data_IF_801772724041
#
_entry.id   IF_801772724041
#
_cell.length_a   1.000
_cell.length_b   1.000
_cell.length_c   1.000
_cell.angle_alpha   90.00
_cell.angle_beta   90.00
_cell.angle_gamma   90.00
#
_symmetry.space_group_name_H-M   'P 1'
#
loop_
_entity.id
_entity.type
_entity.pdbx_description
1 polymer ?
#
# COMPACT_ATOMS: atom_id res chain seq x y z
N UNK A 1 -27.16 19.14 6.29
CA UNK A 1 -26.87 19.03 4.69
C UNK A 1 -26.12 20.13 4.02
N UNK A 2 -25.40 21.02 4.21
CA UNK A 2 -24.31 21.96 3.36
C UNK A 2 -23.16 20.94 3.94
N UNK A 3 -23.12 20.80 5.34
CA UNK A 3 -21.36 20.21 5.28
C UNK A 3 -21.71 19.15 4.60
N UNK A 4 -22.80 17.96 4.62
CA UNK A 4 -22.55 17.11 4.06
C UNK A 4 -22.60 17.18 2.39
N UNK A 5 -22.88 18.15 2.03
CA UNK A 5 -22.46 18.29 0.72
C UNK A 5 -21.62 18.51 0.06
N UNK A 6 -20.80 19.54 0.96
CA UNK A 6 -19.17 19.45 1.20
C UNK A 6 -18.25 18.54 0.76
N UNK A 7 -18.47 17.25 2.12
CA UNK A 7 -17.73 16.34 2.30
C UNK A 7 -18.08 15.39 1.18
N UNK A 8 -19.30 15.35 0.66
CA UNK A 8 -19.32 14.28 -0.37
C UNK A 8 -18.39 14.99 -1.83
N UNK A 9 -18.57 16.52 -2.17
CA UNK A 9 -18.04 17.18 -2.99
C UNK A 9 -16.41 16.86 -2.71
N UNK A 10 -15.98 16.91 -1.49
CA UNK A 10 -14.74 16.42 -1.70
C UNK A 10 -14.08 15.60 -1.59
N UNK A 11 -14.78 14.06 -1.16
CA UNK A 11 -15.05 12.67 -1.52
C UNK A 11 -14.68 12.70 -3.21
N UNK A 12 -15.60 12.96 -4.31
CA UNK A 12 -15.83 13.24 -5.09
C UNK A 12 -13.69 13.74 -5.75
N UNK A 13 -13.89 14.53 -5.10
CA UNK A 13 -12.10 15.05 -5.59
C UNK A 13 -11.27 13.88 -5.64
N UNK A 14 -11.51 13.30 -4.04
CA UNK A 14 -10.36 12.75 -3.72
C UNK A 14 -10.78 11.41 -4.45
N UNK A 15 -11.62 10.88 -4.68
CA UNK A 15 -11.71 9.82 -5.97
C UNK A 15 -11.27 10.06 -7.40
N UNK A 16 -11.42 11.15 -7.78
CA UNK A 16 -10.42 12.09 -8.98
C UNK A 16 -9.19 11.73 -8.62
N UNK A 17 -8.72 12.32 -7.63
CA UNK A 17 -6.84 12.06 -7.04
C UNK A 17 -6.63 10.54 -7.11
N UNK A 18 -7.45 9.40 -6.53
CA UNK A 18 -7.30 8.27 -6.59
C UNK A 18 -7.35 7.77 -8.16
N UNK A 19 -7.55 8.07 -8.84
CA UNK A 19 -7.56 7.84 -10.83
C UNK A 19 -6.68 7.90 -11.08
N UNK A 20 -5.63 9.36 -10.63
CA UNK A 20 -5.04 9.81 -11.31
C UNK A 20 -3.74 9.04 -10.77
N UNK A 21 -3.65 8.56 -9.96
CA UNK A 21 -2.51 8.02 -8.81
C UNK A 21 -2.40 6.74 -9.41
N UNK A 22 -3.22 6.26 -10.12
CA UNK A 22 -4.10 4.57 -10.22
C UNK A 22 -3.60 4.57 -11.79
N UNK A 23 -3.64 5.91 -12.58
CA UNK A 23 -3.62 5.95 -13.73
C UNK A 23 -2.03 5.90 -14.30
N UNK A 24 -1.15 7.06 -13.01
CA UNK A 24 0.23 7.13 -13.12
C UNK A 24 0.83 5.75 -12.83
N UNK A 25 0.54 5.07 -11.95
CA UNK A 25 1.01 3.52 -11.64
C UNK A 25 1.32 2.41 -12.83
N UNK A 26 -0.65 2.59 -13.35
CA UNK A 26 -0.73 2.13 -14.67
C UNK A 26 0.35 2.01 -15.81
N UNK A 27 0.22 3.31 -16.22
CA UNK A 27 1.05 3.44 -17.18
C UNK A 27 2.66 2.85 -17.14
N UNK A 28 3.37 3.59 -15.94
CA UNK A 28 4.53 2.66 -15.44
C UNK A 28 4.40 1.15 -15.33
N UNK A 29 3.70 0.41 -14.80
CA UNK A 29 3.44 -0.69 -15.50
C UNK A 29 3.55 -1.21 -16.60
N UNK A 30 2.38 -0.39 -17.43
CA UNK A 30 2.94 -0.94 -19.09
C UNK A 30 4.70 -1.18 -19.75
N UNK A 31 4.91 0.01 -19.48
CA UNK A 31 6.18 0.10 -20.06
C UNK A 31 7.46 -1.09 -18.72
N UNK A 32 7.24 -1.47 -17.58
CA UNK A 32 8.24 -2.20 -16.98
C UNK A 32 7.45 -3.68 -17.50
N UNK A 33 6.26 -3.85 -18.00
CA UNK A 33 5.98 -5.27 -18.52
C UNK A 33 6.28 -5.42 -19.61
N UNK A 34 6.79 -4.56 -20.26
CA UNK A 34 7.16 -4.31 -22.07
C UNK A 34 8.42 -4.68 -21.90
N UNK A 35 9.12 -4.07 -20.84
CA UNK A 35 10.87 -4.28 -20.93
C UNK A 35 10.81 -6.28 -20.09
N UNK A 36 10.25 -6.55 -19.31
CA UNK A 36 10.16 -8.06 -19.06
C UNK A 36 9.80 -9.20 -20.14
N UNK A 37 8.97 -8.71 -21.10
CA UNK A 37 8.88 -9.22 -22.25
C UNK A 37 9.54 -9.23 -23.43
N UNK A 38 10.74 -8.35 -23.48
CA UNK A 38 11.96 -8.23 -24.16
C UNK A 38 13.16 -8.72 -23.25
N UNK A 39 13.12 -8.97 -22.05
CA UNK A 39 14.44 -10.06 -21.23
C UNK A 39 13.66 -11.33 -21.49
N UNK A 40 12.65 -11.54 -21.78
CA UNK A 40 12.10 -13.19 -22.01
C UNK A 40 12.26 -13.20 -23.24
N UNK A 41 12.08 -12.54 -24.21
CA UNK A 41 13.11 -12.76 -25.69
C UNK A 41 14.10 -12.99 -25.39
N UNK A 42 15.36 -12.12 -24.63
CA UNK A 42 17.17 -12.52 -24.50
C UNK A 42 16.89 -13.43 -24.36
N UNK A 43 16.11 -14.04 -22.83
CA UNK A 43 16.59 -15.09 -22.40
C UNK A 43 16.39 -16.34 -23.32
N UNK A 44 15.12 -16.71 -24.01
CA UNK A 44 14.69 -17.78 -25.02
C UNK A 44 15.90 -17.44 -25.45
N UNK A 45 16.78 -16.39 -26.36
CA UNK A 45 17.64 -16.56 -27.46
C UNK A 45 19.09 -16.95 -26.90
N UNK A 46 19.50 -16.78 -25.49
CA UNK A 46 20.56 -17.23 -24.60
C UNK A 46 20.32 -18.99 -24.17
N UNK A 47 18.90 -19.57 -24.17
CA UNK A 47 18.96 -20.73 -23.95
C UNK A 47 19.10 -21.60 -25.32
N UNK A 48 19.68 -21.43 -26.51
CA UNK A 48 19.18 -21.48 -27.78
C UNK A 48 20.92 -22.49 -27.71
N UNK A 49 21.42 -23.54 -27.45
CA UNK A 49 22.42 -24.14 -27.84
C UNK A 49 23.42 -23.99 -28.55
N UNK A 50 23.08 -23.02 -29.87
CA UNK A 50 23.61 -22.85 -30.91
C UNK A 50 24.86 -21.39 -30.56
N UNK A 51 24.10 -21.16 -29.35
CA UNK A 51 24.74 -19.63 -28.81
C UNK A 51 26.20 -20.13 -27.93
N UNK A 52 27.29 -19.30 -28.38
CA UNK A 52 28.50 -18.96 -27.34
C UNK A 52 28.55 -18.51 -26.30
N UNK A 53 29.68 -19.01 -25.07
CA UNK A 53 29.66 -17.85 -24.11
C UNK A 53 29.60 -16.66 -24.13
N UNK A 54 30.29 -16.31 -25.56
CA UNK A 54 30.50 -14.94 -25.71
C UNK A 54 29.61 -14.20 -26.46
N UNK A 55 28.58 -14.95 -26.45
CA UNK A 55 26.93 -14.18 -27.23
C UNK A 55 25.98 -14.21 -26.10
N UNK A 56 25.97 -15.12 -25.27
CA UNK A 56 25.61 -15.07 -23.89
C UNK A 56 25.59 -13.56 -22.97
N UNK A 57 26.44 -13.88 -22.80
CA UNK A 57 27.53 -12.80 -21.66
C UNK A 57 27.27 -11.25 -23.01
N UNK A 58 26.69 -11.05 -23.85
CA UNK A 58 26.75 -10.27 -24.46
C UNK A 58 24.97 -10.01 -24.51
N UNK A 59 24.16 -10.66 -24.05
CA UNK A 59 22.84 -10.70 -24.65
C UNK A 59 22.30 -10.26 -22.93
N UNK A 60 23.24 -11.18 -21.88
CA UNK A 60 23.34 -10.52 -20.37
C UNK A 60 23.49 -9.18 -20.20
N UNK A 61 24.30 -8.30 -21.15
CA UNK A 61 24.24 -6.88 -20.77
C UNK A 61 23.33 -6.27 -20.70
N UNK A 62 22.54 -6.81 -22.13
CA UNK A 62 21.39 -6.16 -22.39
C UNK A 62 20.10 -6.20 -21.46
N UNK A 63 20.37 -7.28 -20.96
CA UNK A 63 19.37 -8.18 -19.90
C UNK A 63 19.16 -7.13 -18.44
N UNK A 64 20.57 -7.34 -17.93
CA UNK A 64 20.91 -6.31 -16.66
C UNK A 64 20.61 -5.05 -16.82
N UNK A 65 21.24 -4.39 -18.62
CA UNK A 65 20.44 -3.27 -18.35
C UNK A 65 19.07 -2.69 -18.59
N UNK A 66 17.90 -3.72 -18.97
CA UNK A 66 16.52 -3.86 -19.14
C UNK A 66 16.16 -3.65 -17.29
N UNK A 67 16.69 -4.58 -16.78
CA UNK A 67 16.38 -4.85 -15.48
C UNK A 67 16.87 -3.41 -14.49
N UNK A 68 17.92 -2.90 -14.49
CA UNK A 68 18.24 -1.78 -13.99
C UNK A 68 17.26 -0.64 -14.59
N UNK A 69 16.53 -0.82 -16.05
CA UNK A 69 15.73 0.40 -16.63
C UNK A 69 14.64 0.03 -15.45
N UNK A 70 13.88 -1.18 -15.44
CA UNK A 70 12.62 -1.48 -14.87
C UNK A 70 12.83 -1.01 -13.10
N UNK A 71 14.18 -1.15 -12.46
CA UNK A 71 14.34 -0.68 -11.43
C UNK A 71 13.86 1.17 -11.11
N UNK A 72 14.89 1.44 -12.29
CA UNK A 72 14.62 3.41 -12.25
C UNK A 72 12.92 3.38 -12.21
N UNK A 73 12.33 2.91 -13.39
CA UNK A 73 10.94 3.20 -13.54
C UNK A 73 10.20 2.88 -12.22
N UNK A 74 10.58 1.64 -11.73
CA UNK A 74 9.88 1.36 -10.34
C UNK A 74 10.07 3.05 -9.19
N UNK A 75 11.84 2.74 -8.80
CA UNK A 75 12.14 4.42 -8.05
C UNK A 75 11.67 6.03 -8.22
N UNK A 76 11.42 6.01 -9.51
CA UNK A 76 11.03 7.43 -10.03
C UNK A 76 9.83 7.47 -10.64
N UNK A 77 8.99 6.42 -10.46
CA UNK A 77 7.14 7.07 -10.64
C UNK A 77 6.68 7.50 -9.49
N UNK A 78 6.68 8.89 -9.32
CA UNK A 78 5.87 9.33 -8.48
C UNK A 78 4.50 10.00 -8.64
N UNK A 79 3.92 9.94 -7.99
CA UNK A 79 2.64 11.21 -8.12
C UNK A 79 2.60 11.74 -6.52
N UNK A 80 2.66 12.97 -6.81
CA UNK A 80 2.45 14.34 -5.78
C UNK A 80 3.72 13.51 -4.79
N UNK A 81 5.00 13.92 -5.50
CA UNK A 81 6.00 13.15 -4.45
C UNK A 81 6.35 12.14 -3.43
N UNK A 82 4.94 10.76 -3.90
CA UNK A 82 5.46 9.61 -3.17
C UNK A 82 5.62 8.57 -4.26
N UNK A 83 6.49 7.87 -4.39
CA UNK A 83 6.59 6.59 -5.34
C UNK A 83 5.49 5.81 -5.36
N UNK A 84 5.02 5.52 -6.21
CA UNK A 84 3.86 4.86 -6.59
C UNK A 84 3.95 2.92 -6.66
N UNK A 85 5.28 2.76 -7.20
CA UNK A 85 5.34 1.59 -7.60
C UNK A 85 7.02 0.53 -6.45
N UNK A 86 7.16 1.20 -5.63
CA UNK A 86 8.60 1.06 -4.86
C UNK A 86 7.89 0.16 -3.59
N UNK A 87 6.60 0.01 -3.44
CA UNK A 87 6.23 -0.80 -2.08
C UNK A 87 5.90 0.33 -0.95
N UNK A 88 6.36 1.01 -1.24
CA UNK A 88 6.33 2.47 -0.02
C UNK A 88 4.57 3.04 -0.27
N UNK A 89 3.91 3.04 -1.02
CA UNK A 89 2.95 3.49 -1.71
C UNK A 89 2.12 4.04 -0.46
N UNK A 90 1.31 5.00 0.05
CA UNK A 90 0.14 4.98 1.05
C UNK A 90 0.94 5.77 2.52
N UNK A 91 -0.22 6.15 3.50
CA UNK A 91 0.30 6.48 4.34
C UNK A 91 1.00 5.64 5.55
N UNK A 92 0.87 3.83 5.04
CA UNK A 92 1.54 3.10 6.26
C UNK A 92 2.63 2.20 5.89
N UNK A 93 3.31 2.89 4.59
CA UNK A 93 4.48 2.80 3.86
C UNK A 93 4.83 1.35 3.36
N UNK A 94 3.19 0.46 3.64
CA UNK A 94 3.10 -0.86 3.10
C UNK A 94 2.54 -1.35 1.35
N UNK A 95 2.34 -0.09 0.75
CA UNK A 95 2.11 -0.51 -1.05
C UNK A 95 0.77 -0.29 -0.87
N UNK A 96 0.06 0.09 0.15
CA UNK A 96 -1.85 0.22 0.22
C UNK A 96 -1.73 1.87 0.52
N UNK A 97 -2.43 2.15 -0.72
CA UNK A 97 -3.22 3.27 -0.37
C UNK A 97 -4.50 3.84 -0.18
N UNK A 98 -4.80 4.02 1.10
CA UNK A 98 -6.60 4.23 1.20
C UNK A 98 -6.80 5.82 1.08
N UNK A 99 -7.80 5.73 0.51
CA UNK A 99 -8.55 6.99 -0.20
C UNK A 99 -9.96 6.85 0.39
N UNK A 100 -10.31 8.38 1.03
CA UNK A 100 -11.46 8.68 1.51
C UNK A 100 -12.44 8.94 0.13
N UNK A 101 -13.32 7.74 0.44
CA UNK A 101 -14.53 8.33 -1.02
C UNK A 101 -15.74 8.26 -0.17
N UNK A 102 -16.23 8.94 0.50
CA UNK A 102 -16.89 9.21 1.29
C UNK A 102 -17.41 9.88 2.15
N UNK A 103 -18.67 10.80 2.43
CA UNK A 103 -18.86 12.16 3.27
C UNK A 103 -18.56 12.11 4.76
N UNK A 104 -18.57 10.06 5.00
CA UNK A 104 -18.79 9.63 6.50
C UNK A 104 -17.31 9.15 6.76
N UNK A 105 -16.51 9.27 8.10
CA UNK A 105 -16.01 8.43 8.80
C UNK A 105 -15.41 6.98 8.01
N UNK A 106 -14.80 6.34 8.14
CA UNK A 106 -14.42 4.72 7.37
C UNK A 106 -15.12 4.23 6.41
N UNK A 107 -15.65 5.39 5.26
CA UNK A 107 -16.32 5.06 4.11
C UNK A 107 -14.90 5.27 3.00
N UNK A 108 -13.80 4.32 2.91
CA UNK A 108 -12.67 4.00 2.57
C UNK A 108 -12.58 3.21 1.62
N UNK A 109 -11.72 3.49 0.12
CA UNK A 109 -11.12 2.53 -0.58
C UNK A 109 -9.52 2.28 -0.47
N UNK A 110 -9.60 1.19 -0.38
CA UNK A 110 -7.43 0.67 -0.24
C UNK A 110 -7.44 0.25 -1.99
N UNK A 111 -6.08 0.40 -2.62
CA UNK A 111 -5.91 -0.15 -3.57
C UNK A 111 -4.27 -0.27 -3.31
N UNK A 112 -3.86 -1.37 -3.78
CA UNK A 112 -2.25 -1.98 -3.13
C UNK A 112 -1.82 -1.77 -4.61
N UNK A 113 -0.68 -0.80 -4.58
CA UNK A 113 0.44 -0.93 -5.36
C UNK A 113 1.31 -1.91 -5.26
N UNK A 114 1.86 -2.81 -6.20
CA UNK A 114 2.64 -3.53 -6.15
C UNK A 114 4.50 -2.67 -5.77
N UNK A 115 5.48 -3.56 -5.16
CA UNK A 115 6.65 -3.27 -5.07
C UNK A 115 7.40 -3.77 -6.78
N UNK A 116 7.93 -3.01 -7.48
CA UNK A 116 8.71 -3.27 -8.70
C UNK A 116 10.14 -2.97 -8.37
N UNK A 117 10.43 -2.56 -6.91
CA UNK A 117 11.61 -2.20 -6.99
C UNK A 117 12.82 -3.51 -6.73
N UNK A 118 13.25 -4.04 -7.45
CA UNK A 118 14.59 -5.52 -7.91
C UNK A 118 15.26 -5.03 -6.98
N UNK A 119 15.80 -3.61 -6.49
CA UNK A 119 16.71 -3.27 -5.69
C UNK A 119 16.24 -3.29 -3.58
N UNK A 120 14.85 -3.52 -3.38
CA UNK A 120 14.28 -4.26 -2.46
C UNK A 120 15.13 -5.06 -1.67
N UNK A 121 15.93 -4.55 -1.02
CA UNK A 121 16.56 -5.32 -0.24
C UNK A 121 15.72 -6.43 0.43
N UNK A 122 16.02 -7.59 0.53
CA UNK A 122 14.93 -8.37 1.44
C UNK A 122 14.93 -7.99 2.79
N UNK A 123 14.97 -6.35 3.50
CA UNK A 123 15.18 -5.95 4.49
C UNK A 123 13.88 -5.19 4.63
N UNK A 124 12.67 -5.90 5.34
CA UNK A 124 12.05 -4.66 6.34
C UNK A 124 10.73 -3.74 5.76
N UNK A 125 9.72 -4.72 5.52
CA UNK A 125 8.49 -3.67 5.97
C UNK A 125 8.33 -3.72 7.19
N UNK A 126 8.72 -2.42 8.15
CA UNK A 126 8.38 -2.50 9.62
C UNK A 126 7.21 -2.77 9.91
N UNK A 127 6.65 -3.60 11.05
CA UNK A 127 5.60 -3.70 10.94
C UNK A 127 5.54 -5.25 10.78
N UNK A 128 6.53 -6.07 9.88
CA UNK A 128 5.86 -7.90 9.52
C UNK A 128 7.10 -8.42 10.40
N UNK A 129 6.86 -9.01 11.36
CA UNK A 129 7.87 -10.25 12.23
C UNK A 129 8.69 -11.12 10.80
N UNK A 130 9.78 -10.89 10.76
CA UNK A 130 11.00 -11.88 9.52
C UNK A 130 10.77 -12.71 10.67
N UNK A 131 10.42 -13.91 9.85
CA UNK A 131 10.39 -15.86 10.33
C UNK A 131 11.39 -16.12 9.28
N UNK A 132 12.39 -16.73 9.72
CA UNK A 132 13.65 -17.97 9.50
C UNK A 132 13.13 -19.15 10.01
N UNK A 133 13.26 -19.93 9.08
CA UNK A 133 13.02 -21.72 9.45
C UNK A 133 14.27 -22.13 8.88
N UNK A 134 15.09 -22.94 10.04
CA UNK A 134 16.12 -23.65 10.05
C UNK A 134 15.65 -25.09 10.11
N UNK A 135 15.83 -25.63 8.80
CA UNK A 135 15.48 -27.07 9.08
C UNK A 135 16.37 -28.02 10.22
N UNK A 136 16.13 -28.81 11.19
CA UNK A 136 16.72 -28.81 12.09
C UNK A 136 15.72 -30.06 13.20
N UNK A 137 15.54 -31.10 12.58
CA UNK A 137 14.77 -31.96 13.27
C UNK A 137 15.33 -32.57 14.88
N UNK A 138 14.48 -33.40 15.59
CA UNK A 138 14.79 -33.68 17.03
C UNK A 138 16.52 -35.12 16.59
N UNK A 139 16.32 -35.22 15.77
CA UNK A 139 18.15 -36.21 15.85
C UNK A 139 18.98 -34.99 15.48
N UNK A 140 18.68 -33.79 14.31
CA UNK A 140 19.89 -33.10 14.34
C UNK A 140 20.12 -32.27 15.64
N UNK A 141 19.70 -31.86 16.76
CA UNK A 141 19.20 -31.36 17.94
C UNK A 141 20.18 -32.39 18.82
N UNK A 142 19.87 -33.57 18.35
CA UNK A 142 20.83 -34.85 19.26
C UNK A 142 22.00 -35.00 18.66
N UNK A 143 22.61 -34.59 17.46
CA UNK A 143 23.65 -34.93 17.19
C UNK A 143 24.49 -33.79 17.31
N UNK A 144 24.59 -32.45 17.71
CA UNK A 144 24.55 -30.94 17.98
C UNK A 144 26.39 -31.77 18.74
N UNK A 145 27.21 -31.85 18.40
CA UNK A 145 28.39 -31.62 19.67
C UNK A 145 29.56 -30.68 19.86
N UNK A 146 29.12 -29.55 19.72
CA UNK A 146 29.88 -28.19 19.94
C UNK A 146 28.96 -27.22 19.88
N UNK A 147 29.44 -25.84 20.25
CA UNK A 147 29.13 -24.54 20.91
C UNK A 147 28.02 -24.21 19.39
N UNK A 148 26.50 -23.97 19.76
CA UNK A 148 25.85 -23.31 18.88
C UNK A 148 25.99 -22.35 18.56
N UNK A 149 25.72 -21.52 17.88
CA UNK A 149 25.54 -19.88 17.57
C UNK A 149 25.13 -19.20 16.75
N UNK A 150 23.89 -18.37 17.43
CA UNK A 150 22.66 -17.81 16.65
C UNK A 150 23.63 -16.50 16.95
N UNK A 151 23.66 -15.36 15.71
CA UNK A 151 23.61 -14.21 15.92
C UNK A 151 23.11 -13.61 14.24
N UNK A 152 22.26 -12.22 14.88
CA UNK A 152 21.68 -10.98 13.89
C UNK A 152 22.82 -10.16 13.89
N UNK A 153 23.49 -10.34 13.75
CA UNK A 153 24.91 -9.33 13.26
C UNK A 153 25.25 -8.21 14.64
N UNK A 154 24.32 -8.08 15.34
CA UNK A 154 24.44 -6.68 16.50
C UNK A 154 24.31 -7.83 17.96
N UNK A 155 23.78 -8.73 17.93
CA UNK A 155 23.56 -9.65 19.10
C UNK A 155 24.10 -11.30 18.58
N UNK A 156 24.64 -12.08 19.77
CA UNK A 156 24.82 -13.43 19.73
C UNK A 156 24.30 -13.72 20.77
N UNK A 157 23.81 -15.11 20.84
CA UNK A 157 23.57 -16.34 21.56
C UNK A 157 24.83 -16.91 21.57
N UNK A 158 25.26 -17.55 22.38
CA UNK A 158 26.36 -18.61 22.42
C UNK A 158 25.62 -20.02 23.56
N UNK A 159 24.93 -20.92 22.84
CA UNK A 159 24.91 -22.02 23.66
C UNK A 159 26.42 -22.92 23.90
N UNK A 160 26.59 -23.43 24.91
CA UNK A 160 28.28 -24.43 24.74
C UNK A 160 27.71 -25.86 24.74
N UNK A 161 28.52 -26.34 24.24
CA UNK A 161 28.83 -27.99 24.16
C UNK A 161 28.59 -28.41 24.99
N UNK A 162 28.20 -28.26 26.54
CA UNK A 162 27.53 -28.97 27.60
C UNK A 162 26.04 -29.01 27.48
N UNK A 163 25.40 -27.88 27.12
CA UNK A 163 24.24 -27.32 27.30
C UNK A 163 23.70 -28.08 25.70
N UNK A 164 23.95 -27.87 24.52
CA UNK A 164 23.93 -28.16 23.21
C UNK A 164 23.27 -29.71 23.51
N UNK A 165 25.12 -30.36 23.75
CA UNK A 165 24.97 -31.56 24.01
C UNK A 165 23.76 -32.63 25.54
N UNK A 166 22.97 -31.77 26.04
CA UNK A 166 22.53 -32.49 26.27
C UNK A 166 20.23 -32.48 26.08
N UNK A 167 20.24 -31.56 25.45
CA UNK A 167 19.58 -31.64 24.57
C UNK A 167 19.27 -32.90 23.33
N UNK A 168 17.90 -33.01 23.22
CA UNK A 168 17.52 -34.00 22.30
C UNK A 168 16.13 -33.45 21.66
N UNK A 169 15.66 -32.62 21.82
CA UNK A 169 14.31 -31.97 20.74
C UNK A 169 14.66 -30.47 20.43
N UNK A 170 14.02 -30.28 19.16
CA UNK A 170 14.01 -29.07 18.74
C UNK A 170 13.12 -27.91 20.06
N UNK A 171 12.41 -28.48 20.74
CA UNK A 171 11.69 -27.82 22.23
C UNK A 171 13.05 -27.31 22.74
N UNK A 172 13.87 -28.69 23.26
CA UNK A 172 15.02 -28.72 23.89
C UNK A 172 15.92 -27.04 23.63
N UNK A 173 16.38 -26.99 22.43
CA UNK A 173 16.58 -25.71 21.99
C UNK A 173 16.12 -24.35 22.11
N UNK A 174 14.62 -24.56 21.69
CA UNK A 174 14.28 -23.30 21.42
C UNK A 174 13.74 -22.45 23.03
N UNK A 175 13.60 -23.31 24.11
CA UNK A 175 13.43 -23.21 25.65
C UNK A 175 14.69 -22.88 25.68
N UNK A 176 16.17 -23.25 24.93
CA UNK A 176 17.58 -22.35 25.39
C UNK A 176 17.84 -21.20 25.13
N UNK A 177 17.42 -20.77 23.71
CA UNK A 177 17.23 -19.84 23.02
C UNK A 177 16.54 -18.33 23.97
N UNK A 178 15.14 -18.79 24.06
CA UNK A 178 14.36 -18.00 25.23
C UNK A 178 14.64 -17.94 26.26
N UNK A 179 15.56 -18.77 27.00
CA UNK A 179 15.93 -18.61 28.30
C UNK A 179 17.50 -17.55 28.34
N UNK A 180 18.41 -17.86 27.44
CA UNK A 180 19.26 -16.86 27.08
C UNK A 180 18.95 -14.98 27.65
N UNK A 181 17.69 -14.84 26.41
CA UNK A 181 17.31 -13.52 26.45
C UNK A 181 18.31 -12.68 25.65
N UNK A 182 19.19 -12.75 25.29
CA UNK A 182 20.37 -11.74 24.61
C UNK A 182 19.47 -11.44 23.52
N UNK A 183 18.83 -12.13 22.64
CA UNK A 183 18.26 -11.79 21.36
C UNK A 183 16.73 -11.58 22.02
N UNK A 184 16.29 -10.42 22.77
CA UNK A 184 14.93 -9.96 23.09
C UNK A 184 13.69 -9.59 22.22
N UNK A 185 14.21 -9.93 20.95
CA UNK A 185 13.54 -9.56 19.91
C UNK A 185 13.43 -11.16 18.51
N UNK A 186 13.99 -12.00 19.78
CA UNK A 186 13.98 -13.10 18.85
C UNK A 186 12.91 -13.72 19.65
N UNK A 187 11.71 -14.66 19.04
CA UNK A 187 11.29 -15.76 19.81
C UNK A 187 11.08 -17.02 18.97
N UNK A 188 11.63 -18.08 19.32
CA UNK A 188 11.87 -19.19 18.42
C UNK A 188 10.78 -19.97 19.18
N UNK A 189 10.60 -20.78 17.93
CA UNK A 189 9.43 -21.73 18.00
C UNK A 189 9.54 -23.52 17.48
N UNK A 190 9.00 -24.19 18.03
CA UNK A 190 9.70 -25.58 17.24
C UNK A 190 8.44 -25.85 16.16
N UNK A 191 9.00 -25.72 14.74
CA UNK A 191 7.76 -26.35 13.91
C UNK A 191 7.89 -27.44 13.40
N UNK A 192 7.25 -28.86 13.15
CA UNK A 192 7.49 -30.19 13.03
C UNK A 192 8.82 -30.75 13.16
N UNK A 193 9.70 -30.19 12.32
CA UNK A 193 10.84 -30.52 11.63
C UNK A 193 11.47 -29.55 11.65
N UNK A 194 11.98 -28.01 12.19
CA UNK A 194 12.50 -27.03 11.91
C UNK A 194 12.14 -25.91 13.10
N UNK A 195 13.77 -25.25 13.28
CA UNK A 195 13.42 -24.26 14.09
C UNK A 195 12.91 -23.33 13.50
N UNK A 196 11.67 -22.42 13.83
CA UNK A 196 11.72 -21.05 13.37
C UNK A 196 11.86 -19.85 13.78
N UNK A 197 12.78 -19.53 13.91
CA UNK A 197 12.76 -17.93 14.38
C UNK A 197 12.06 -16.24 14.16
N UNK A 198 11.11 -16.20 15.14
CA UNK A 198 10.40 -14.86 14.54
C UNK A 198 10.96 -13.81 15.18
N UNK A 199 11.81 -12.82 14.11
CA UNK A 199 11.55 -11.25 15.11
C UNK A 199 10.29 -10.91 15.42
N UNK A 200 10.39 -9.89 16.55
CA UNK A 200 9.21 -9.27 16.75
C UNK A 200 9.67 -7.84 16.60
N UNK A 201 9.16 -7.18 15.89
CA UNK A 201 9.66 -6.33 15.09
C UNK A 201 9.42 -4.85 15.56
N UNK A 202 10.40 -3.71 15.45
CA UNK A 202 10.34 -2.42 14.90
C UNK A 202 11.91 -1.97 14.32
N UNK A 203 12.40 -2.64 13.88
CA UNK A 203 13.95 -1.99 13.30
C UNK A 203 14.17 -2.88 12.10
N UNK A 204 15.11 -2.80 11.20
CA UNK A 204 15.30 -3.38 9.99
C UNK A 204 16.72 -4.26 10.04
N UNK A 205 16.41 -5.46 10.24
CA UNK A 205 16.85 -6.38 10.78
C UNK A 205 17.77 -6.25 8.88
N UNK A 206 19.25 -5.51 8.95
CA UNK A 206 20.14 -5.58 7.97
C UNK A 206 20.71 -7.13 7.81
N UNK A 207 20.85 -7.95 8.78
CA UNK A 207 21.85 -9.03 8.42
C UNK A 207 20.40 -10.32 9.05
N UNK A 208 20.31 -11.20 7.68
CA UNK A 208 19.94 -12.38 8.11
C UNK A 208 20.63 -12.74 9.36
N UNK A 209 19.89 -13.23 10.38
CA UNK A 209 20.88 -14.49 11.16
C UNK A 209 21.50 -15.40 10.65
N UNK A 210 22.77 -16.03 11.23
CA UNK A 210 23.64 -16.82 10.72
C UNK A 210 23.31 -17.91 12.20
N UNK A 211 23.57 -19.39 11.62
CA UNK A 211 23.37 -20.42 12.85
C UNK A 211 24.89 -20.67 12.29
N UNK A 212 25.89 -21.51 13.54
CA UNK A 212 27.22 -21.86 13.19
C UNK A 212 27.42 -22.84 14.32
N UNK A 213 27.74 -24.22 13.85
CA UNK A 213 28.05 -24.68 15.04
C UNK A 213 29.42 -24.98 14.91
N UNK A 214 30.29 -24.94 16.42
CA UNK A 214 31.81 -25.06 16.27
C UNK A 214 32.69 -24.42 15.48
N UNK A 215 32.06 -22.81 15.52
CA UNK A 215 32.45 -22.31 14.16
C UNK A 215 32.58 -22.40 13.02
N UNK A 216 31.89 -23.64 12.06
CA UNK A 216 31.53 -23.80 11.05
C UNK A 216 30.17 -23.71 10.70
N UNK A 217 29.80 -22.45 9.63
CA UNK A 217 28.40 -21.90 8.86
C UNK A 217 27.98 -23.07 8.80
N UNK A 218 27.12 -23.83 9.49
CA UNK A 218 25.86 -24.53 8.54
C UNK A 218 24.73 -24.06 7.82
N UNK A 219 24.98 -24.49 6.69
CA UNK A 219 24.18 -24.51 5.24
C UNK A 219 22.39 -24.55 5.72
N UNK A 220 22.17 -23.06 6.00
CA UNK A 220 20.73 -22.68 6.04
C UNK A 220 20.03 -22.87 4.83
N UNK A 221 19.14 -23.76 4.93
CA UNK A 221 18.42 -23.66 3.59
C UNK A 221 18.00 -22.55 3.94
N UNK A 222 18.10 -21.45 3.68
CA UNK A 222 17.15 -20.27 3.36
C UNK A 222 15.99 -20.25 2.93
N UNK A 223 14.77 -21.78 3.19
CA UNK A 223 13.33 -20.96 3.17
C UNK A 223 13.05 -20.42 3.91
N UNK A 224 13.37 -19.17 3.31
CA UNK A 224 12.25 -17.87 4.02
C UNK A 224 10.71 -18.13 3.91
N UNK A 225 9.84 -19.10 4.47
CA UNK A 225 8.59 -19.29 4.73
C UNK A 225 8.16 -17.96 5.83
N UNK A 226 7.71 -17.24 4.38
CA UNK A 226 7.35 -15.90 5.55
C UNK A 226 7.88 -14.84 5.91
N UNK A 227 8.76 -14.44 4.91
CA UNK A 227 8.75 -13.28 3.89
C UNK A 227 7.89 -13.59 2.85
N UNK A 228 6.80 -13.46 3.09
CA UNK A 228 6.35 -13.13 1.82
C UNK A 228 6.62 -11.68 1.76
N UNK A 229 7.87 -11.48 1.04
CA UNK A 229 8.51 -10.45 0.52
C UNK A 229 7.17 -9.46 0.35
N UNK A 230 6.98 -8.39 0.69
CA UNK A 230 6.70 -7.62 -0.37
C UNK A 230 6.94 -7.44 -1.44
N UNK A 231 7.67 -8.15 -1.59
CA UNK A 231 8.16 -8.85 -3.46
C UNK A 231 6.54 -8.56 -3.73
N UNK A 232 6.32 -7.75 -4.11
CA UNK A 232 5.20 -7.21 -4.22
C UNK A 232 3.87 -8.31 -4.80
N UNK A 233 2.76 -8.66 -4.12
CA UNK A 233 1.64 -9.79 -4.24
C UNK A 233 1.66 -10.58 -5.26
N UNK A 234 2.63 -9.57 -6.32
CA UNK A 234 2.36 -10.24 -8.11
C UNK A 234 4.30 -10.52 -8.54
N UNK A 235 4.98 -10.14 -7.56
CA UNK A 235 6.50 -10.16 -8.69
C UNK A 235 7.81 -11.58 -8.15
N UNK A 236 8.02 -12.52 -8.83
CA UNK A 236 9.07 -13.21 -8.70
C UNK A 236 10.36 -12.02 -8.41
N UNK A 237 10.93 -12.41 -7.49
CA UNK A 237 12.45 -11.99 -7.19
C UNK A 237 13.53 -11.96 -8.88
N UNK A 238 13.16 -11.08 -9.41
CA UNK A 238 14.14 -11.17 -10.79
C UNK A 238 15.32 -10.20 -10.16
N UNK A 239 15.75 -10.25 -9.37
CA UNK A 239 16.83 -8.60 -8.97
C UNK A 239 18.56 -9.27 -9.76
N UNK A 240 18.08 -11.24 -8.71
CA UNK A 240 19.57 -12.17 -8.99
C UNK A 240 19.90 -12.58 -10.35
N UNK A 241 18.61 -12.45 -11.48
CA UNK A 241 18.11 -13.55 -12.34
C UNK A 241 19.42 -12.41 -13.60
N UNK A 242 19.64 -13.72 -14.41
CA UNK A 242 21.16 -13.53 -15.30
C UNK A 242 20.80 -14.74 -16.51
N UNK A 243 21.21 -14.35 -17.28
CA UNK A 243 21.31 -15.42 -18.41
C UNK A 243 22.57 -15.55 -18.92
N UNK A 244 23.66 -16.01 -18.25
CA UNK A 244 25.10 -16.23 -18.52
C UNK A 244 25.08 -17.66 -18.73
N UNK A 245 24.58 -18.63 -18.43
CA UNK A 245 24.67 -19.99 -19.05
C UNK A 245 22.72 -20.45 -19.71
N UNK A 246 23.05 -21.31 -20.49
CA UNK A 246 21.71 -22.27 -20.99
C UNK A 246 20.81 -22.27 -19.45
N UNK A 247 21.57 -22.38 -18.29
CA UNK A 247 20.44 -23.39 -17.22
C UNK A 247 19.94 -22.08 -17.14
N UNK A 248 20.78 -21.19 -16.36
CA UNK A 248 20.15 -19.83 -16.02
C UNK A 248 19.59 -18.91 -16.75
N UNK A 249 19.83 -19.02 -18.05
CA UNK A 249 18.54 -18.69 -19.45
C UNK A 249 17.33 -19.40 -19.19
N UNK A 250 17.30 -20.58 -19.23
CA UNK A 250 15.76 -21.48 -18.70
C UNK A 250 15.54 -21.21 -17.32
N UNK A 251 16.17 -20.76 -16.22
CA UNK A 251 15.06 -20.32 -14.94
C UNK A 251 14.86 -19.04 -14.72
N UNK A 252 15.57 -17.92 -15.53
CA UNK A 252 14.67 -16.85 -16.11
C UNK A 252 13.53 -16.72 -16.99
N UNK A 253 13.56 -17.56 -17.89
CA UNK A 253 12.46 -17.62 -18.46
C UNK A 253 10.72 -17.83 -17.51
N UNK A 254 11.49 -19.15 -16.92
CA UNK A 254 10.14 -18.86 -15.70
C UNK A 254 9.52 -18.05 -15.07
N UNK A 255 10.95 -17.71 -14.06
CA UNK A 255 10.84 -16.53 -13.50
C UNK A 255 10.20 -15.23 -13.98
N UNK A 256 10.72 -14.42 -15.17
CA UNK A 256 10.31 -13.82 -16.35
C UNK A 256 8.30 -14.28 -16.53
N UNK A 257 7.82 -15.10 -16.83
CA UNK A 257 6.46 -15.45 -17.02
C UNK A 257 6.19 -15.42 -15.81
N UNK A 258 6.33 -15.97 -14.76
CA UNK A 258 5.54 -15.54 -13.49
C UNK A 258 5.66 -14.11 -13.09
N UNK A 259 7.06 -13.25 -13.33
CA UNK A 259 6.92 -12.06 -13.67
C UNK A 259 5.85 -10.64 -13.79
N UNK A 260 5.70 -11.03 -15.64
CA UNK A 260 5.08 -10.71 -16.41
C UNK A 260 2.91 -11.24 -15.94
N UNK A 261 2.84 -12.72 -15.28
CA UNK A 261 1.21 -12.70 -15.07
C UNK A 261 1.47 -11.74 -13.62
N UNK A 262 2.39 -11.40 -13.19
CA UNK A 262 2.31 -10.74 -11.63
C UNK A 262 1.95 -8.93 -11.97
N UNK A 263 2.97 -8.49 -13.55
CA UNK A 263 2.15 -7.13 -13.29
C UNK A 263 0.87 -7.49 -14.08
N UNK A 264 0.10 -8.36 -15.07
CA UNK A 264 -1.12 -8.59 -15.59
C UNK A 264 -1.77 -8.54 -14.56
N UNK A 265 -2.19 -9.00 -13.64
CA UNK A 265 -2.61 -9.33 -12.44
C UNK A 265 -3.17 -8.09 -11.67
N UNK A 266 -1.22 -7.01 -11.17
CA UNK A 266 -1.64 -5.95 -11.04
C UNK A 266 -2.05 -4.93 -11.70
N UNK A 267 -2.15 -4.79 -12.97
CA UNK A 267 -2.96 -4.08 -14.19
C UNK A 267 -4.34 -4.25 -13.72
N UNK A 268 -5.07 -5.72 -13.76
CA UNK A 268 -6.33 -6.26 -13.76
C UNK A 268 -7.21 -5.12 -12.25
N UNK A 269 -5.86 -5.14 -11.11
CA UNK A 269 -6.56 -5.01 -10.17
C UNK A 269 -6.46 -3.19 -10.07
N UNK A 270 -5.75 -2.52 -11.30
CA UNK A 270 -5.83 -0.84 -11.21
C UNK A 270 -6.88 -0.62 -11.91
N UNK A 271 -7.49 -1.59 -13.13
CA UNK A 271 -8.58 -1.25 -13.70
C UNK A 271 -9.94 -1.79 -12.96
N UNK A 272 -9.96 -2.81 -12.06
CA UNK A 272 -10.63 -2.87 -11.27
C UNK A 272 -11.36 -1.57 -10.16
N UNK A 273 -9.83 -1.47 -9.49
CA UNK A 273 -10.24 -0.18 -9.25
C UNK A 273 -10.97 1.35 -9.68
N UNK A 274 -10.20 1.47 -10.80
CA UNK A 274 -10.49 2.99 -11.50
C UNK A 274 -12.03 2.50 -11.75
N UNK A 275 -13.00 1.59 -12.37
CA UNK A 275 -14.24 1.52 -12.26
C UNK A 275 -14.70 1.28 -11.53
N UNK A 276 -14.49 0.91 -9.48
CA UNK A 276 -15.13 1.38 -8.67
C UNK A 276 -15.07 2.69 -7.96
N UNK A 277 -13.82 3.41 -8.60
CA UNK A 277 -13.65 4.88 -8.29
C UNK A 277 -14.78 5.50 -9.11
N UNK A 278 -14.84 5.24 -10.57
CA UNK A 278 -15.97 6.18 -11.19
C UNK A 278 -17.25 5.91 -10.77
N UNK A 279 -17.51 4.39 -10.38
CA UNK A 279 -19.20 4.39 -10.09
C UNK A 279 -19.18 4.55 -8.48
N UNK A 280 -18.38 5.14 -7.38
CA UNK A 280 -17.85 5.96 -5.97
C UNK A 280 -18.64 7.37 -6.57
N UNK A 281 -17.71 7.93 -8.02
CA UNK A 281 -17.94 9.41 -8.10
C UNK A 281 -19.19 9.78 -8.78
N UNK A 282 -19.97 8.62 -9.86
CA UNK A 282 -21.17 8.79 -10.54
C UNK A 282 -22.22 8.97 -8.99
N UNK A 283 -22.23 8.04 -7.84
CA UNK A 283 -23.11 7.51 -7.25
C UNK A 283 -22.88 9.34 -6.00
N UNK A 284 -22.04 9.51 -5.15
CA UNK A 284 -21.50 11.18 -4.98
C UNK A 284 -21.81 12.10 -5.71
N UNK A 285 -21.73 12.21 -6.39
CA UNK A 285 -22.35 13.46 -7.42
C UNK A 285 -23.96 13.31 -7.87
N UNK A 286 -24.89 12.01 -7.51
CA UNK A 286 -25.81 12.07 -7.94
C UNK A 286 -26.26 12.03 -6.43
N UNK A 287 -25.62 12.23 -4.95
CA UNK A 287 -26.36 12.43 -3.45
C UNK A 287 -26.03 13.48 -3.29
N UNK A 288 -24.94 13.91 -4.06
CA UNK A 288 -24.66 15.86 -3.57
C UNK A 288 -25.52 16.47 -3.91
N UNK A 289 -26.30 16.22 -5.72
CA UNK A 289 -27.06 17.00 -6.14
C UNK A 289 -28.36 16.73 -5.85
N UNK A 290 -29.05 15.33 -4.83
CA UNK A 290 -30.51 15.20 -4.61
C UNK A 290 -29.92 16.13 -3.06
N UNK A 291 -29.04 15.83 -2.31
CA UNK A 291 -29.14 16.66 -1.03
C UNK A 291 -28.84 18.57 -1.61
N UNK A 292 -28.76 18.98 -2.45
CA UNK A 292 -28.43 20.25 -2.72
C UNK A 292 -29.64 20.91 -3.49
N UNK A 293 -30.58 19.88 -4.08
CA UNK A 293 -31.89 19.76 -4.17
C UNK A 293 -32.82 19.87 -3.18
N UNK A 294 -32.63 19.40 -2.38
CA UNK A 294 -33.15 19.07 -1.08
C UNK A 294 -33.16 20.69 -0.38
N UNK A 295 -31.89 20.66 -0.06
CA UNK A 295 -31.33 22.07 0.69
C UNK A 295 -32.13 23.32 0.11
N UNK A 296 -32.14 23.23 -1.05
CA UNK A 296 -32.55 24.61 -1.95
C UNK A 296 -34.42 24.69 -1.26
N UNK A 297 -34.85 23.31 -1.50
CA UNK A 297 -36.23 23.38 -0.91
C UNK A 297 -36.89 23.68 0.06
N UNK A 298 -36.01 23.64 1.26
CA UNK A 298 -35.77 23.63 2.85
C UNK A 298 -35.82 25.32 2.79
N UNK A 299 -34.26 25.87 2.73
CA UNK A 299 -33.55 27.02 2.55
C UNK A 299 -33.90 28.24 1.93
N UNK A 300 -34.08 27.65 0.47
CA UNK A 300 -34.17 29.01 -0.48
C UNK A 300 -35.64 29.53 -0.40
N UNK A 301 -36.13 30.66 -0.40
CA UNK A 301 -36.88 31.46 -0.43
C UNK A 301 -37.17 31.98 -1.38
N UNK A 302 -39.21 31.63 -2.08
CA UNK A 302 -38.90 32.36 -3.35
C UNK A 302 -38.90 33.68 -3.48
N UNK A 303 -38.35 34.48 -3.94
CA UNK A 303 -37.73 35.89 -3.82
C UNK A 303 -38.74 36.77 -4.01
N UNK A 304 -39.60 35.92 -5.28
CA UNK A 304 -40.55 36.88 -6.11
C UNK A 304 -42.14 36.79 -5.39
N UNK A 305 -42.17 35.99 -4.18
CA UNK A 305 -43.21 35.84 -3.18
C UNK A 305 -42.84 36.87 -2.11
N UNK A 306 -41.66 36.28 -1.80
CA UNK A 306 -41.29 37.51 -0.09
C UNK A 306 -40.92 39.15 -0.76
N UNK A 307 -40.23 39.55 -2.07
CA UNK A 307 -40.49 41.07 -2.50
C UNK A 307 -42.18 41.61 -2.27
N UNK A 308 -43.25 40.37 -3.03
CA UNK A 308 -44.41 40.47 -3.35
C UNK A 308 -45.00 41.24 -1.82
N UNK A 309 -44.54 40.04 -0.97
CA UNK A 309 -45.02 40.43 0.53
C UNK A 309 -44.52 41.37 1.49
N UNK A 310 -42.79 41.70 1.21
CA UNK A 310 -42.88 43.27 1.22
C UNK A 310 -43.43 44.23 1.14
N UNK A 311 -43.61 44.55 -0.73
CA UNK A 311 -43.83 45.42 -0.83
C UNK A 311 -45.32 45.57 -0.75
N UNK A 312 -46.06 44.63 -0.67
CA UNK A 312 -47.67 44.93 -0.11
C UNK A 312 -47.43 45.28 1.65
N UNK A 313 -47.06 44.64 2.82
CA UNK A 313 -46.33 45.01 3.82
C UNK A 313 -46.25 46.72 3.89
N UNK A 314 -45.39 47.21 2.52
CA UNK A 314 -44.71 48.35 2.72
C UNK A 314 -46.25 49.65 2.50
N UNK A 315 -46.86 49.03 1.77
CA UNK A 315 -48.21 49.89 1.15
C UNK A 315 -49.05 50.05 2.26
N UNK A 316 -49.07 48.73 2.78
CA UNK A 316 -50.13 48.86 4.31
C UNK A 316 -49.50 49.41 5.04
N UNK A 317 -48.38 49.27 5.39
CA UNK A 317 -47.66 50.79 6.33
C UNK A 317 -48.12 51.89 5.79
N UNK A 318 -47.59 51.96 5.05
CA UNK A 318 -47.97 53.95 4.67
C UNK A 318 -49.23 54.14 3.96
N UNK A 319 -50.40 53.44 3.93
CA UNK A 319 -51.89 53.42 3.95
C UNK A 319 -52.58 53.53 5.20
N UNK A 320 -51.93 52.94 6.18
CA UNK A 320 -51.99 53.02 7.61
C UNK A 320 -51.74 54.33 8.18
N UNK A 321 -50.39 54.74 8.09
CA UNK A 321 -49.83 55.97 8.67
C UNK A 321 -50.57 57.38 7.52
N UNK A 322 -51.11 57.42 6.39
CA UNK A 322 -51.82 58.15 5.74
C UNK A 322 -53.16 58.37 6.47
N UNK A 323 -53.46 57.08 6.42
CA UNK A 323 -55.29 56.99 7.21
C UNK A 323 -55.02 57.87 8.43
N UNK A 324 -54.01 57.14 9.55
CA UNK A 324 -53.91 57.72 10.68
C UNK A 324 -53.67 59.30 10.91
N UNK A 325 -53.10 59.70 10.03
CA UNK A 325 -52.46 61.23 9.75
C UNK A 325 -54.37 61.56 9.50
N UNK A 326 -54.76 61.41 8.58
CA UNK A 326 -56.04 61.67 8.35
C UNK A 326 -57.04 61.51 9.11
N UNK A 327 -57.32 60.74 10.04
CA UNK A 327 -58.00 60.99 11.42
C UNK A 327 -57.91 61.30 12.06
N UNK A 328 -56.50 62.00 12.70
CA UNK A 328 -55.81 63.08 13.28
C UNK A 328 -56.54 64.45 12.77
N UNK A 329 -56.01 64.65 11.51
CA UNK A 329 -56.86 65.91 11.18
C UNK A 329 -58.21 66.17 11.00
N UNK A 330 -59.20 64.94 10.89
CA UNK A 330 -60.77 65.13 11.50
C UNK A 330 -61.09 65.34 12.73
N UNK A 331 -60.06 64.81 13.79
CA UNK A 331 -60.57 65.20 15.32
C UNK A 331 -60.02 66.49 15.73
N UNK A 332 -59.15 67.39 14.65
CA UNK A 332 -58.67 68.75 14.96
C UNK A 332 -59.52 69.55 14.26
N UNK A 333 -59.98 68.93 13.43
CA UNK A 333 -61.66 70.05 12.83
C UNK A 333 -62.53 69.89 13.51
N UNK A 334 -62.73 69.13 14.17
CA UNK A 334 -64.27 68.92 15.03
C UNK A 334 -63.73 69.82 16.37
N UNK A 335 -62.60 69.74 16.46
CA UNK A 335 -61.90 70.81 18.13
C UNK A 335 -62.14 71.88 17.61
N UNK A 336 -61.73 72.55 16.31
CA UNK A 336 -61.74 73.77 15.79
C UNK A 336 -63.32 74.03 15.56
N UNK A 337 -64.00 73.52 15.08
CA UNK A 337 -65.47 73.74 15.22
C UNK A 337 -66.19 74.21 16.57
N UNK A 338 -65.97 73.28 17.57
CA UNK A 338 -66.41 73.62 19.51
C UNK A 338 -65.35 75.21 19.63
N UNK A 339 -64.69 75.91 18.59
CA UNK A 339 -63.78 76.34 19.53
C UNK A 339 -64.21 78.20 19.01
N UNK A 340 -64.92 78.13 17.87
CA UNK A 340 -65.65 79.18 17.13
C UNK A 340 -66.90 79.22 17.44
#
# INVERSE_FOLDING_TARGET
MTAQIRGLDQAAQNANDAISMVQTADGASIEIGNMMQRMRELAVQASNGTVTSTDQSSLNLEFVQLRTEIERVANQTQWNGENVLSGTAGTSSNGTAVFQVGGNSLQTMSVAFGDWNLNASTTDVAGVPAVYDFTIDDAGVAALAGDFVISDGQNTITLDATTVGAMTSVQDLVDAIEADGSLSRLTASDGTTSLTLTYDNAEVVTVPPTISENGSAQTVDETIAGVTALSGVYGTDISAITIDTDADANAAIASLDTAIDGINAQRATFGAAMNRLEYAIDNLTNVSQNAAASRSRIEDADYAAETTELARTQIIQQAGTAMLTQANQQNQSVLALLKG
#
